data_IF_675489763903
#
_entry.id   IF_675489763903
#
_cell.length_a   1.000
_cell.length_b   1.000
_cell.length_c   1.000
_cell.angle_alpha   90.00
_cell.angle_beta   90.00
_cell.angle_gamma   90.00
#
_symmetry.space_group_name_H-M   'P 1'
#
loop_
_entity.id
_entity.type
_entity.pdbx_description
1 polymer ?
#
# COMPACT_ATOMS: atom_id res chain seq x y z
N UNK A 1 -7.50 -27.40 -5.85
CA UNK A 1 -8.50 -26.29 -5.28
C UNK A 1 -8.36 -25.09 -6.38
N UNK A 2 -9.53 -24.58 -7.00
CA UNK A 2 -9.44 -23.66 -7.88
C UNK A 2 -10.73 -22.45 -6.60
N UNK A 3 -9.56 -21.14 -7.00
CA UNK A 3 -10.15 -19.86 -6.26
C UNK A 3 -11.20 -19.32 -7.17
N UNK A 4 -12.14 -18.82 -7.30
CA UNK A 4 -13.17 -17.56 -8.26
C UNK A 4 -13.20 -16.32 -7.36
N UNK A 5 -12.49 -14.96 -7.85
CA UNK A 5 -12.47 -13.94 -7.72
C UNK A 5 -13.90 -13.27 -7.52
N UNK A 6 -14.79 -12.47 -7.38
CA UNK A 6 -16.37 -11.75 -7.40
C UNK A 6 -16.01 -10.70 -6.19
N UNK A 7 -16.59 -9.44 -6.86
CA UNK A 7 -17.26 -8.66 -5.71
C UNK A 7 -18.38 -9.27 -5.52
N UNK A 8 -18.63 -8.38 -4.04
CA UNK A 8 -19.67 -8.58 -3.35
C UNK A 8 -19.97 -7.54 -2.11
N UNK A 9 -21.31 -7.31 -1.56
CA UNK A 9 -21.29 -6.45 -0.60
C UNK A 9 -21.79 -7.16 0.80
N UNK A 10 -21.30 -6.91 1.96
CA UNK A 10 -21.86 -7.19 3.30
C UNK A 10 -23.08 -6.53 3.57
N UNK A 11 -24.11 -7.14 4.36
CA UNK A 11 -25.42 -5.81 5.15
C UNK A 11 -25.09 -5.91 6.35
N UNK A 12 -25.81 -5.48 6.96
CA UNK A 12 -26.07 -4.59 8.51
C UNK A 12 -25.94 -6.23 8.87
N UNK A 13 -26.61 -7.03 8.37
CA UNK A 13 -27.09 -8.44 9.14
C UNK A 13 -25.76 -9.15 9.04
N UNK A 14 -24.74 -8.79 8.47
CA UNK A 14 -23.35 -9.64 8.29
C UNK A 14 -23.63 -11.07 6.64
N UNK A 15 -24.85 -10.98 6.01
CA UNK A 15 -25.32 -11.11 5.01
C UNK A 15 -24.45 -11.35 3.59
N UNK A 16 -23.32 -12.25 2.83
CA UNK A 16 -22.49 -11.70 2.13
C UNK A 16 -23.81 -11.60 0.36
N UNK A 17 -23.82 -11.00 -0.35
CA UNK A 17 -24.24 -10.76 -1.39
C UNK A 17 -23.38 -10.22 -2.70
N UNK A 18 -23.36 -11.45 -3.56
CA UNK A 18 -22.70 -10.63 -4.80
C UNK A 18 -22.82 -10.50 -5.62
N UNK A 19 -22.23 -9.14 -6.70
CA UNK A 19 -23.01 -8.38 -6.92
C UNK A 19 -23.40 -9.33 -8.81
N UNK A 20 -23.12 -10.31 -8.52
CA UNK A 20 -23.19 -10.99 -10.01
C UNK A 20 -23.44 -12.36 -9.07
N UNK A 21 -23.99 -13.65 -10.42
CA UNK A 21 -23.92 -14.99 -9.98
C UNK A 21 -22.36 -15.85 -10.26
N UNK A 22 -22.31 -16.57 -9.30
CA UNK A 22 -21.18 -17.55 -9.43
C UNK A 22 -21.17 -18.31 -10.98
N UNK A 23 -20.97 -18.47 -11.55
CA UNK A 23 -20.10 -19.06 -13.01
C UNK A 23 -19.68 -20.35 -12.86
N UNK A 24 -20.63 -21.65 -11.97
CA UNK A 24 -19.99 -22.89 -11.58
C UNK A 24 -20.61 -24.09 -12.44
N UNK A 25 -19.84 -25.13 -12.55
CA UNK A 25 -20.35 -26.00 -13.65
C UNK A 25 -20.91 -27.05 -13.17
N UNK A 26 -20.72 -26.80 -11.69
CA UNK A 26 -21.28 -28.12 -10.60
C UNK A 26 -21.16 -27.39 -9.41
N UNK A 27 -23.16 -27.54 -9.05
CA UNK A 27 -22.98 -26.63 -7.73
C UNK A 27 -22.74 -27.84 -6.53
N UNK A 28 -22.48 -27.55 -5.29
CA UNK A 28 -21.95 -27.85 -4.32
C UNK A 28 -21.78 -27.18 -3.01
N UNK A 29 -21.15 -27.76 -1.77
CA UNK A 29 -20.38 -27.04 -1.12
C UNK A 29 -19.10 -26.09 -1.27
N UNK A 30 -18.97 -25.15 -1.20
CA UNK A 30 -17.51 -24.54 -1.00
C UNK A 30 -17.28 -23.61 0.08
N UNK A 31 -15.76 -23.30 0.15
CA UNK A 31 -15.36 -22.19 1.26
C UNK A 31 -14.84 -21.24 0.58
N UNK A 32 -15.51 -20.25 1.38
CA UNK A 32 -15.84 -18.50 1.03
C UNK A 32 -14.47 -17.79 2.20
N UNK A 33 -13.68 -16.86 1.14
CA UNK A 33 -12.72 -16.19 2.08
C UNK A 33 -13.38 -14.98 1.71
N UNK A 34 -13.24 -13.87 2.49
CA UNK A 34 -13.62 -12.37 2.53
C UNK A 34 -12.35 -11.43 2.42
N UNK A 35 -12.13 -10.81 1.48
CA UNK A 35 -11.44 -9.78 1.78
C UNK A 35 -11.81 -8.18 1.64
N UNK A 36 -11.14 -7.87 3.30
CA UNK A 36 -12.21 -6.15 3.17
C UNK A 36 -10.63 -5.73 2.59
N UNK A 37 -11.25 -4.58 1.85
CA UNK A 37 -9.85 -3.28 1.41
C UNK A 37 -8.99 -3.06 3.16
N UNK A 38 -7.64 -3.19 2.71
CA UNK A 38 -7.37 -2.83 3.93
C UNK A 38 -7.44 -0.83 4.03
N UNK A 39 -8.04 -0.48 4.95
CA UNK A 39 -8.25 1.24 4.87
C UNK A 39 -6.86 1.70 4.78
N UNK A 40 -6.66 1.95 3.55
CA UNK A 40 -5.01 3.04 3.01
C UNK A 40 -4.78 3.98 3.79
N UNK A 41 -6.15 4.00 4.56
CA UNK A 41 -5.76 5.39 6.22
C UNK A 41 -5.31 5.20 7.41
N UNK A 42 -5.14 3.64 7.28
CA UNK A 42 -4.13 2.81 8.69
C UNK A 42 -2.63 2.91 8.45
N UNK A 43 -2.22 2.90 7.23
CA UNK A 43 -1.30 3.20 7.18
C UNK A 43 -0.20 4.25 8.25
N UNK A 44 -0.74 4.77 9.41
CA UNK A 44 0.01 6.05 9.71
C UNK A 44 0.09 5.63 11.28
N UNK A 45 0.64 4.38 11.38
CA UNK A 45 1.28 3.97 12.61
C UNK A 45 1.71 2.85 12.82
N UNK A 46 2.86 2.55 11.48
CA UNK A 46 3.89 1.90 11.60
C UNK A 46 5.11 3.36 12.94
N UNK A 47 5.27 2.91 13.94
CA UNK A 47 6.41 3.67 14.39
C UNK A 47 7.40 3.99 13.88
N UNK A 48 7.64 3.10 13.07
CA UNK A 48 9.21 3.17 12.18
C UNK A 48 8.77 3.99 11.51
N UNK A 49 7.49 4.03 10.63
CA UNK A 49 7.31 4.66 9.66
C UNK A 49 8.21 6.61 9.90
N UNK A 50 8.06 7.29 8.81
CA UNK A 50 8.68 8.77 9.20
C UNK A 50 7.69 9.59 8.73
N UNK A 51 6.69 10.16 9.68
CA UNK A 51 5.60 11.14 8.75
C UNK A 51 5.75 11.82 7.68
N UNK A 52 4.66 11.60 7.10
CA UNK A 52 4.54 12.15 5.60
C UNK A 52 4.69 13.70 5.81
N UNK A 53 4.06 14.84 7.07
CA UNK A 53 5.04 16.22 7.14
C UNK A 53 6.50 16.21 7.32
N UNK A 54 7.24 15.11 7.97
CA UNK A 54 8.73 15.32 7.42
C UNK A 54 9.36 15.46 6.23
N UNK A 55 8.92 14.08 5.30
CA UNK A 55 9.06 13.77 4.15
C UNK A 55 8.29 15.41 3.34
N UNK A 56 7.24 15.79 3.53
CA UNK A 56 6.97 16.90 2.84
C UNK A 56 8.13 18.12 3.02
N UNK A 57 8.34 18.17 4.01
CA UNK A 57 9.31 19.51 4.31
C UNK A 57 10.81 19.29 4.26
N UNK A 58 11.43 17.66 4.52
CA UNK A 58 13.03 17.37 3.67
C UNK A 58 12.75 17.60 2.65
N UNK A 59 12.32 16.84 1.75
CA UNK A 59 11.93 17.23 0.44
C UNK A 59 11.97 18.79 -0.79
N UNK A 60 10.97 19.57 0.21
CA UNK A 60 10.68 21.32 -0.09
C UNK A 60 12.60 21.72 0.09
N UNK A 61 12.82 21.45 1.06
CA UNK A 61 14.62 22.06 1.41
C UNK A 61 15.55 21.12 0.71
N UNK A 62 15.75 19.73 0.27
CA UNK A 62 16.32 19.36 -0.60
C UNK A 62 16.34 20.31 -1.82
N UNK A 63 14.92 20.15 -2.47
CA UNK A 63 14.98 21.18 -3.46
C UNK A 63 15.41 22.84 -3.62
N UNK A 64 15.24 23.10 -2.44
CA UNK A 64 16.11 24.57 -2.25
C UNK A 64 16.98 24.67 -2.34
N UNK A 65 17.68 23.53 -1.54
CA UNK A 65 19.63 23.12 -1.53
C UNK A 65 20.15 22.84 -2.93
N UNK A 66 19.18 22.16 -3.23
CA UNK A 66 19.33 22.03 -5.12
C UNK A 66 19.63 23.32 -5.84
N UNK A 67 18.62 24.07 -5.92
CA UNK A 67 18.45 25.08 -6.98
C UNK A 67 19.39 26.41 -6.14
N UNK A 68 19.91 26.51 -5.04
CA UNK A 68 21.44 26.89 -4.73
C UNK A 68 22.40 26.23 -5.22
N UNK A 69 22.80 25.12 -4.91
CA UNK A 69 23.87 24.65 -5.97
C UNK A 69 24.42 23.84 -4.86
N UNK A 70 23.97 23.15 -3.44
CA UNK A 70 24.10 22.66 -2.55
C UNK A 70 24.32 21.39 -2.57
N UNK A 71 25.14 20.61 -3.78
CA UNK A 71 24.62 18.92 -3.95
C UNK A 71 26.19 18.62 -4.48
N UNK A 72 25.94 17.20 -3.82
CA UNK A 72 27.15 16.69 -4.56
C UNK A 72 26.76 15.94 -5.92
N UNK A 73 28.36 15.77 -6.84
CA UNK A 73 27.95 14.95 -7.79
C UNK A 73 27.77 13.42 -7.38
N UNK A 74 26.90 13.06 -8.54
CA UNK A 74 26.68 11.45 -8.25
C UNK A 74 27.59 10.42 -8.01
N UNK A 75 29.20 10.84 -8.87
CA UNK A 75 30.19 10.48 -8.90
C UNK A 75 31.00 10.18 -7.27
N UNK A 76 31.01 11.02 -6.51
CA UNK A 76 31.12 11.46 -5.30
C UNK A 76 29.94 11.12 -4.15
N UNK A 77 28.98 10.62 -4.68
CA UNK A 77 27.98 9.95 -3.49
C UNK A 77 28.34 8.89 -2.61
N UNK A 78 29.30 8.03 -3.22
CA UNK A 78 29.86 6.80 -2.38
C UNK A 78 30.98 7.36 -1.47
N UNK A 79 31.42 8.82 -1.61
CA UNK A 79 32.78 9.07 -0.83
C UNK A 79 32.52 9.62 0.77
N UNK A 80 32.87 8.86 1.40
CA UNK A 80 32.89 8.37 3.17
C UNK A 80 31.31 7.52 3.68
N UNK A 81 30.79 7.07 2.57
CA UNK A 81 29.96 5.83 2.90
C UNK A 81 31.06 4.58 3.66
N UNK A 82 31.04 4.30 4.38
CA UNK A 82 31.80 3.42 5.08
C UNK A 82 31.06 1.85 4.32
N UNK A 83 31.79 0.91 4.02
CA UNK A 83 31.17 -0.25 3.49
C UNK A 83 31.65 -1.23 4.79
N UNK A 84 31.69 -1.34 5.49
CA UNK A 84 32.34 -2.40 6.48
C UNK A 84 31.06 -3.41 6.87
#
# INVERSE_FOLDING_TARGET
MKAIEVTGNIDEKGALFLDQPLNVEIPGKVRVIILFPEPTDNLENDHDDTPIEEIKASLKRAVQEAKAGQRIPLSQMWEGIDVE
#
